data_IF_718832161616
#
_entry.id   IF_718832161616
#
_cell.length_a   1.000
_cell.length_b   1.000
_cell.length_c   1.000
_cell.angle_alpha   90.00
_cell.angle_beta   90.00
_cell.angle_gamma   90.00
#
_symmetry.space_group_name_H-M   'P 1'
#
loop_
_entity.id
_entity.type
_entity.pdbx_description
1 polymer ?
#
# COMPACT_ATOMS: atom_id res chain seq x y z
N UNK A 1 15.18 9.63 0.00
CA UNK A 1 14.48 9.77 -1.28
C UNK A 1 14.20 10.97 -1.66
N UNK A 2 14.81 11.10 -3.07
CA UNK A 2 14.29 12.12 -3.76
C UNK A 2 13.15 11.42 -4.36
N UNK A 3 12.81 10.25 -4.92
CA UNK A 3 11.78 9.84 -5.77
C UNK A 3 10.25 9.82 -4.75
N UNK A 4 10.40 9.65 -3.91
CA UNK A 4 9.62 10.10 -2.85
C UNK A 4 8.74 11.44 -2.92
N UNK A 5 9.58 12.57 -2.47
CA UNK A 5 9.65 13.55 -3.04
C UNK A 5 8.90 14.07 -3.83
N UNK A 6 9.45 13.49 -4.84
CA UNK A 6 8.77 13.76 -6.53
C UNK A 6 7.62 13.15 -6.60
N UNK A 7 7.28 11.96 -5.59
CA UNK A 7 5.72 10.97 -5.78
C UNK A 7 4.86 12.01 -5.28
N UNK A 8 5.10 12.55 -4.29
CA UNK A 8 4.53 13.52 -3.62
C UNK A 8 4.15 14.52 -4.44
N UNK A 9 4.74 14.96 -4.80
CA UNK A 9 5.31 16.71 -5.65
C UNK A 9 3.66 16.44 -6.39
N UNK A 10 3.84 14.78 -7.21
CA UNK A 10 2.97 14.38 -8.65
C UNK A 10 1.40 14.08 -8.28
N UNK A 11 1.30 13.87 -6.76
CA UNK A 11 0.29 13.64 -6.48
C UNK A 11 -0.34 15.17 -6.11
N UNK A 12 0.15 15.48 -5.23
CA UNK A 12 -0.19 17.20 -4.52
C UNK A 12 -0.78 18.01 -6.32
N UNK A 13 0.17 17.64 -7.06
CA UNK A 13 -0.39 18.22 -8.61
C UNK A 13 -1.48 17.71 -9.29
N UNK A 14 -2.22 16.86 -8.77
CA UNK A 14 -3.71 15.76 -8.92
C UNK A 14 -3.33 14.83 -9.79
N UNK A 15 -2.34 13.87 -9.83
CA UNK A 15 -2.07 12.96 -10.43
C UNK A 15 -2.72 12.05 -9.61
N UNK A 16 -3.95 11.50 -10.42
CA UNK A 16 -4.37 10.32 -9.67
C UNK A 16 -3.90 8.96 -8.78
N UNK A 17 -2.69 8.29 -9.56
CA UNK A 17 -1.92 7.76 -9.01
C UNK A 17 -0.19 7.62 -9.31
N UNK A 18 0.54 7.98 -9.22
CA UNK A 18 2.08 7.78 -9.34
C UNK A 18 2.14 6.11 -9.25
N UNK A 19 2.75 6.00 -10.31
CA UNK A 19 3.21 4.27 -10.24
C UNK A 19 4.64 4.32 -10.16
N UNK A 20 5.33 3.75 -9.07
CA UNK A 20 6.67 3.37 -8.43
C UNK A 20 7.00 2.31 -9.26
N UNK A 21 7.83 2.56 -10.70
CA UNK A 21 8.69 0.92 -10.68
C UNK A 21 9.62 0.63 -10.39
N UNK A 22 9.66 -0.09 -9.58
CA UNK A 22 11.01 -0.82 -9.41
C UNK A 22 11.98 -1.81 -10.11
N UNK A 23 13.13 -1.18 -10.61
CA UNK A 23 13.89 -1.94 -11.37
C UNK A 23 14.71 -3.31 -10.93
N UNK A 24 14.37 -4.34 -12.05
CA UNK A 24 15.07 -5.91 -11.64
C UNK A 24 16.63 -5.50 -11.46
N UNK A 25 16.94 -4.47 -12.26
CA UNK A 25 18.53 -4.57 -12.55
C UNK A 25 18.73 -5.30 -14.00
N UNK A 26 18.39 -5.88 -14.53
CA UNK A 26 17.68 -6.81 -15.95
C UNK A 26 17.38 -5.45 -16.78
N UNK A 27 18.13 -5.07 -17.67
CA UNK A 27 17.52 -3.39 -18.45
C UNK A 27 16.63 -4.02 -19.59
N UNK A 28 16.85 -4.92 -20.10
CA UNK A 28 15.78 -5.40 -21.08
C UNK A 28 14.37 -6.06 -20.61
N UNK A 29 14.66 -6.96 -19.50
CA UNK A 29 13.23 -7.28 -18.60
C UNK A 29 12.29 -6.18 -18.29
N UNK A 30 12.90 -4.89 -17.64
CA UNK A 30 12.64 -3.83 -17.27
C UNK A 30 12.11 -2.90 -18.15
N UNK A 31 12.97 -2.39 -19.58
CA UNK A 31 12.42 -1.73 -20.56
C UNK A 31 10.86 -2.43 -20.95
N UNK A 32 10.84 -3.65 -20.78
CA UNK A 32 9.51 -4.55 -21.81
C UNK A 32 8.30 -4.11 -20.57
N UNK A 33 8.93 -4.39 -19.58
CA UNK A 33 7.71 -4.16 -18.59
C UNK A 33 7.07 -2.65 -18.52
N UNK A 34 8.35 -1.91 -18.29
CA UNK A 34 8.15 -0.69 -18.59
C UNK A 34 7.16 -0.06 -19.52
N UNK A 35 7.73 -0.43 -21.02
CA UNK A 35 6.61 -0.23 -21.89
C UNK A 35 5.46 -0.61 -21.76
N UNK A 36 4.82 -1.72 -21.56
CA UNK A 36 3.81 -2.58 -21.57
C UNK A 36 2.98 -1.11 -20.42
N UNK A 37 3.93 -1.10 -19.14
CA UNK A 37 2.97 -0.58 -18.15
C UNK A 37 3.03 1.24 -18.61
N UNK A 38 3.52 1.79 -19.61
CA UNK A 38 3.58 3.33 -19.71
C UNK A 38 2.26 3.14 -20.86
N UNK A 39 2.36 2.08 -21.96
CA UNK A 39 1.41 2.12 -22.65
C UNK A 39 -0.09 1.74 -22.37
N UNK A 40 -0.05 0.94 -20.70
CA UNK A 40 -1.47 0.60 -20.58
C UNK A 40 -2.48 1.97 -19.87
N UNK A 41 -1.52 2.51 -18.98
CA UNK A 41 -1.61 3.53 -18.20
C UNK A 41 -2.07 4.81 -19.60
N UNK A 42 -1.60 4.74 -20.42
CA UNK A 42 -2.42 5.77 -21.58
C UNK A 42 -3.57 5.81 -22.59
N UNK A 43 -3.53 4.35 -22.13
CA UNK A 43 -5.18 4.05 -22.39
C UNK A 43 -5.91 3.86 -21.58
N UNK A 44 -6.09 3.83 -20.24
CA UNK A 44 -6.39 3.61 -18.79
C UNK A 44 -7.12 5.39 -19.01
N UNK A 45 -6.02 6.52 -19.04
CA UNK A 45 -6.31 7.92 -19.00
C UNK A 45 -7.65 8.25 -20.10
N UNK A 46 -7.63 7.50 -21.24
CA UNK A 46 -8.30 7.90 -22.30
C UNK A 46 -10.14 7.12 -21.82
N UNK A 47 -9.82 5.77 -21.37
CA UNK A 47 -11.21 5.10 -21.76
C UNK A 47 -11.50 4.81 -20.90
N UNK A 48 -11.00 5.32 -19.16
CA UNK A 48 -11.67 5.17 -17.33
C UNK A 48 -12.51 6.64 -17.59
N UNK A 49 -13.49 6.71 -16.84
CA UNK A 49 -14.52 7.86 -16.52
C UNK A 49 -14.88 7.41 -15.03
N UNK A 50 -14.39 8.65 -14.35
CA UNK A 50 -15.21 9.07 -13.07
C UNK A 50 -16.25 8.91 -12.88
N UNK A 51 -16.59 7.75 -11.67
CA UNK A 51 -18.15 7.58 -11.74
C UNK A 51 -18.52 9.17 -11.06
N UNK A 52 -19.81 9.06 -11.00
CA UNK A 52 -20.65 10.09 -10.60
C UNK A 52 -20.83 10.06 -8.95
N UNK A 53 -21.13 11.27 -8.58
CA UNK A 53 -20.45 11.36 -6.88
C UNK A 53 -21.73 10.42 -6.56
N UNK A 54 -22.20 10.27 -5.18
CA UNK A 54 -22.93 9.86 -4.53
C UNK A 54 -23.93 11.06 -3.87
N UNK A 55 -24.87 11.77 -4.39
CA UNK A 55 -25.66 12.57 -3.36
C UNK A 55 -25.84 12.80 -2.09
N UNK A 56 -25.76 11.69 -1.37
CA UNK A 56 -25.55 11.52 0.35
C UNK A 56 -24.07 11.59 0.48
N UNK A 57 -23.35 11.57 0.03
CA UNK A 57 -21.55 11.90 0.35
C UNK A 57 -21.49 13.69 0.12
N UNK A 58 -22.07 14.19 -0.73
CA UNK A 58 -22.26 15.11 -1.02
C UNK A 58 -22.77 16.16 -0.44
N UNK A 59 -24.18 15.72 0.05
CA UNK A 59 -24.42 16.54 1.24
C UNK A 59 -24.21 16.28 2.96
N UNK A 60 -23.15 15.19 2.98
CA UNK A 60 -22.65 15.13 4.08
C UNK A 60 -21.22 15.56 3.68
N UNK A 61 -20.50 16.46 3.08
CA UNK A 61 -19.41 17.49 3.04
C UNK A 61 -18.52 16.33 3.10
N UNK A 62 -18.86 15.01 2.69
CA UNK A 62 -17.44 13.95 2.56
C UNK A 62 -16.79 14.08 1.03
N UNK A 63 -17.91 14.54 0.29
CA UNK A 63 -16.76 15.70 -1.06
C UNK A 63 -16.75 16.63 -1.61
N UNK A 64 -15.20 17.40 -0.92
CA UNK A 64 -14.92 18.93 -0.64
C UNK A 64 -14.09 19.17 -1.55
N UNK A 65 -14.02 18.32 -3.03
CA UNK A 65 -13.54 19.05 -4.13
C UNK A 65 -14.61 18.49 -5.58
N UNK A 66 -14.44 19.46 -6.64
CA UNK A 66 -15.11 19.93 -7.68
C UNK A 66 -14.92 19.00 -8.68
N UNK A 67 -15.87 17.91 -9.04
CA UNK A 67 -15.85 16.96 -9.97
C UNK A 67 -15.22 17.34 -11.21
N UNK A 68 -15.31 18.71 -11.64
CA UNK A 68 -15.52 18.82 -13.28
C UNK A 68 -14.17 19.21 -12.85
N UNK A 69 -13.20 19.73 -11.81
CA UNK A 69 -11.82 19.59 -11.67
C UNK A 69 -10.92 18.53 -12.10
N UNK A 70 -11.52 17.34 -12.00
CA UNK A 70 -10.89 16.12 -11.37
C UNK A 70 -10.61 15.46 -12.61
N UNK A 71 -9.22 14.75 -13.06
CA UNK A 71 -8.80 14.37 -14.28
C UNK A 71 -8.16 12.93 -13.35
N UNK A 72 -8.22 11.91 -14.59
CA UNK A 72 -7.51 10.89 -14.94
C UNK A 72 -6.34 10.82 -15.12
N UNK A 73 -5.07 11.32 -14.32
CA UNK A 73 -3.77 10.99 -14.63
C UNK A 73 -2.84 10.00 -14.03
N UNK A 74 -1.96 9.43 -14.58
CA UNK A 74 -1.07 8.54 -14.23
C UNK A 74 0.33 8.47 -14.57
N UNK A 75 1.17 8.54 -13.50
CA UNK A 75 2.41 9.28 -13.99
C UNK A 75 3.67 7.96 -13.28
N UNK A 76 4.60 7.64 -14.17
CA UNK A 76 5.75 6.28 -13.79
C UNK A 76 6.83 7.14 -13.17
N UNK A 77 7.08 6.68 -12.41
CA UNK A 77 8.86 6.90 -11.63
C UNK A 77 9.69 5.92 -11.50
N UNK A 78 10.63 5.80 -12.34
CA UNK A 78 11.52 4.52 -11.95
C UNK A 78 12.47 5.03 -10.81
N UNK A 79 12.65 3.81 -10.04
CA UNK A 79 13.17 3.48 -8.99
C UNK A 79 14.37 2.51 -9.01
N UNK A 80 15.89 2.31 -9.05
CA UNK A 80 16.86 1.55 -9.11
C UNK A 80 17.00 1.30 -7.79
N UNK A 81 17.21 -0.46 -7.39
CA UNK A 81 17.43 -0.89 -6.63
C UNK A 81 18.81 -0.20 -5.73
N UNK A 82 19.61 0.01 -7.05
CA UNK A 82 21.01 1.15 -6.13
C UNK A 82 21.10 1.94 -5.96
N UNK A 83 20.21 2.67 -6.05
CA UNK A 83 20.21 3.92 -5.46
C UNK A 83 20.24 4.14 -4.17
N UNK A 84 21.33 4.58 -3.15
CA UNK A 84 21.72 4.44 -1.80
C UNK A 84 20.82 5.94 -0.94
N UNK A 85 20.08 6.76 -2.43
CA UNK A 85 19.65 7.81 -1.87
C UNK A 85 17.80 7.25 -1.47
N UNK A 86 17.44 6.08 -2.31
CA UNK A 86 15.96 5.46 -2.03
C UNK A 86 16.01 4.55 -1.18
N UNK A 87 17.14 3.88 -0.15
CA UNK A 87 16.77 2.78 -0.14
C UNK A 87 15.49 2.75 1.39
N UNK A 88 15.46 3.58 1.98
CA UNK A 88 14.42 3.84 3.01
C UNK A 88 12.87 3.88 2.19
N UNK A 89 12.97 4.52 0.97
CA UNK A 89 11.81 4.38 0.24
C UNK A 89 11.16 3.22 -0.17
N UNK A 90 12.64 2.49 -0.86
CA UNK A 90 12.16 0.95 -1.39
C UNK A 90 12.22 -0.01 -0.68
N UNK A 91 12.69 0.08 0.82
CA UNK A 91 12.02 -0.69 1.94
C UNK A 91 10.83 -0.78 2.53
N UNK A 92 10.27 0.63 2.18
CA UNK A 92 8.70 0.82 2.59
C UNK A 92 7.62 0.33 1.21
N UNK A 93 8.47 -0.41 0.22
CA UNK A 93 8.17 -0.46 -0.84
C UNK A 93 8.08 -1.61 -0.68
N UNK A 94 8.90 -2.94 -0.47
CA UNK A 94 9.71 -3.74 -0.56
C UNK A 94 9.29 -4.62 0.36
N UNK A 95 8.55 -4.09 2.04
CA UNK A 95 8.30 -4.81 3.05
C UNK A 95 6.43 -4.32 2.88
N UNK A 96 5.78 -3.58 2.34
CA UNK A 96 4.76 -3.10 1.90
C UNK A 96 3.89 -4.45 2.12
N UNK A 97 4.26 -5.76 1.20
CA UNK A 97 3.49 -7.15 1.39
C UNK A 97 4.55 -7.95 1.72
N UNK A 98 4.25 -9.36 2.08
CA UNK A 98 4.78 -10.09 2.53
C UNK A 98 5.16 -11.16 1.35
N UNK A 99 6.77 -11.27 0.97
CA UNK A 99 7.19 -12.25 0.14
C UNK A 99 7.86 -11.50 -1.59
N UNK A 100 7.89 -10.30 -1.19
CA UNK A 100 8.14 -9.68 -2.31
C UNK A 100 9.84 -9.49 -2.20
N UNK A 101 10.42 -9.34 -1.09
CA UNK A 101 11.71 -9.90 -0.95
C UNK A 101 12.20 -11.30 -1.40
N UNK A 102 11.62 -12.26 -1.37
CA UNK A 102 11.86 -13.87 -1.94
C UNK A 102 12.59 -13.52 -2.97
N UNK A 103 13.99 -15.28 -3.08
CA UNK A 103 13.80 -15.42 -3.97
C UNK A 103 13.46 -15.48 -5.66
N UNK A 104 12.12 -16.17 -5.49
CA UNK A 104 11.90 -15.49 -6.94
C UNK A 104 11.47 -14.48 -7.43
N UNK A 105 11.07 -13.27 -6.12
CA UNK A 105 10.48 -12.21 -6.95
C UNK A 105 11.76 -10.95 -6.78
N UNK A 106 12.26 -11.13 -5.88
CA UNK A 106 13.99 -9.87 -5.84
C UNK A 106 14.20 -9.13 -7.16
N UNK A 107 14.60 -10.34 -8.23
CA UNK A 107 15.12 -9.89 -9.26
C UNK A 107 14.04 -9.51 -10.58
N UNK A 108 12.66 -9.54 -10.62
CA UNK A 108 11.65 -9.25 -11.43
C UNK A 108 11.76 -7.80 -11.18
N UNK A 109 11.17 -6.97 -12.22
CA UNK A 109 10.67 -5.52 -12.25
C UNK A 109 8.73 -5.83 -11.19
N UNK A 110 9.51 -4.25 -10.52
CA UNK A 110 7.85 -4.49 -9.84
C UNK A 110 7.06 -3.40 -10.33
N UNK A 111 5.81 -2.78 -10.08
CA UNK A 111 5.10 -1.51 -9.86
C UNK A 111 4.41 -1.50 -9.17
N UNK A 112 4.71 -0.39 -8.88
CA UNK A 112 3.32 -0.01 -6.81
C UNK A 112 2.61 1.60 -7.53
N UNK A 113 1.06 1.44 -7.69
CA UNK A 113 0.58 2.41 -7.20
C UNK A 113 0.20 2.68 -6.11
N UNK A 114 0.90 4.16 -5.97
CA UNK A 114 0.75 5.12 -4.97
C UNK A 114 -0.68 6.33 -5.56
N UNK A 115 -1.35 6.16 -4.51
CA UNK A 115 -2.49 7.23 -4.36
C UNK A 115 -2.91 8.16 -3.06
N UNK A 116 -3.72 9.40 -3.47
CA UNK A 116 -4.45 9.66 -1.79
C UNK A 116 -3.15 10.52 -1.73
N UNK A 117 -3.08 10.16 -0.03
CA UNK A 117 -1.84 10.95 0.73
C UNK A 117 -0.32 10.02 0.94
N UNK A 118 -0.31 9.36 -0.20
CA UNK A 118 1.09 7.80 0.04
C UNK A 118 0.60 6.68 0.20
N UNK A 119 -0.82 6.02 0.10
CA UNK A 119 -0.87 4.87 0.43
C UNK A 119 -0.47 4.09 -1.42
N UNK A 120 0.27 2.91 -1.33
CA UNK A 120 0.58 1.79 -1.94
C UNK A 120 -0.52 0.71 -1.97
N UNK A 121 -1.15 0.18 -3.30
CA UNK A 121 -2.42 -0.70 -3.73
C UNK A 121 -1.57 -1.74 -3.05
N UNK A 122 -0.72 -2.48 -4.17
CA UNK A 122 -0.03 -4.17 -4.53
C UNK A 122 0.20 -3.97 -5.45
N UNK A 123 1.75 -4.59 -5.03
CA UNK A 123 2.85 -4.75 -5.89
C UNK A 123 1.98 -5.69 -6.94
N UNK A 124 2.89 -5.17 -8.25
CA UNK A 124 2.60 -6.17 -9.59
C UNK A 124 4.16 -6.13 -9.98
N UNK A 125 3.96 -7.41 -10.01
CA UNK A 125 5.58 -7.88 -10.54
C UNK A 125 5.86 -8.84 -11.46
N UNK A 126 7.06 -8.91 -12.42
CA UNK A 126 7.00 -9.38 -13.83
C UNK A 126 6.23 -9.62 -13.94
N UNK A 127 5.47 -10.78 -14.85
CA UNK A 127 4.86 -11.07 -15.62
C UNK A 127 3.73 -10.29 -14.87
N UNK A 128 3.19 -10.73 -14.17
CA UNK A 128 1.94 -9.98 -13.55
C UNK A 128 1.51 -8.49 -14.19
N UNK A 129 2.70 -7.78 -14.45
CA UNK A 129 2.55 -6.41 -14.85
C UNK A 129 2.24 -7.05 -16.52
N UNK A 130 0.60 -7.21 -16.53
CA UNK A 130 -0.04 -7.24 -17.72
C UNK A 130 -0.75 -6.54 -17.63
N UNK A 131 -1.81 -6.36 -19.25
CA UNK A 131 -2.68 -5.27 -19.28
C UNK A 131 -3.63 -4.74 -18.45
N UNK A 132 -4.18 -6.51 -18.22
CA UNK A 132 -5.28 -6.60 -17.65
C UNK A 132 -5.26 -6.57 -15.98
N UNK A 133 -4.43 -6.60 -15.73
CA UNK A 133 -3.69 -6.49 -14.28
C UNK A 133 -4.05 -4.89 -14.00
N UNK A 134 -2.86 -4.26 -14.94
CA UNK A 134 -2.86 -2.84 -14.87
C UNK A 134 -4.65 -2.12 -14.95
N UNK A 135 -5.29 -2.49 -15.94
CA UNK A 135 -6.65 -2.00 -15.93
C UNK A 135 -7.63 -1.93 -15.05
N UNK A 136 -7.33 -3.43 -14.31
CA UNK A 136 -7.86 -3.51 -13.04
C UNK A 136 -7.17 -2.75 -12.09
N UNK A 137 -6.57 -2.68 -11.81
CA UNK A 137 -5.43 -1.11 -10.08
C UNK A 137 -6.19 0.20 -10.87
N UNK A 138 -6.14 0.19 -12.57
CA UNK A 138 -6.67 2.04 -12.58
C UNK A 138 -7.86 2.09 -12.69
N UNK A 139 -8.84 0.99 -13.09
CA UNK A 139 -10.33 1.09 -12.55
C UNK A 139 -10.05 1.35 -10.73
N UNK A 140 -9.60 0.60 -10.18
CA UNK A 140 -9.87 0.64 -8.83
C UNK A 140 -9.40 1.97 -8.60
N UNK A 141 -8.49 2.14 -8.91
CA UNK A 141 -8.21 3.66 -8.51
C UNK A 141 -9.13 4.83 -8.95
N UNK A 142 -9.78 4.61 -10.02
CA UNK A 142 -10.64 5.91 -10.35
C UNK A 142 -12.31 5.39 -9.93
N UNK A 143 -12.14 4.41 -8.91
CA UNK A 143 -13.38 4.02 -8.06
C UNK A 143 -14.19 5.19 -7.47
N UNK A 144 -15.56 5.05 -6.91
CA UNK A 144 -15.72 5.56 -6.08
C UNK A 144 -15.36 5.31 -4.74
N UNK A 145 -14.88 6.48 -3.72
CA UNK A 145 -14.59 6.81 -3.12
C UNK A 145 -15.51 6.00 -1.72
N UNK A 146 -14.41 5.44 -0.78
CA UNK A 146 -14.77 4.85 0.22
C UNK A 146 -15.21 5.42 0.90
N UNK A 147 -15.82 6.63 1.54
CA UNK A 147 -15.59 7.76 2.22
C UNK A 147 -16.32 7.18 3.87
N UNK A 148 -17.02 6.01 3.66
CA UNK A 148 -17.77 5.99 5.05
C UNK A 148 -17.43 4.49 5.25
N UNK A 149 -15.96 3.79 4.78
CA UNK A 149 -15.39 2.32 4.90
C UNK A 149 -13.96 2.60 4.83
N UNK A 150 -13.59 3.45 5.90
CA UNK A 150 -11.92 3.86 5.49
C UNK A 150 -11.15 2.90 6.27
N UNK A 151 -11.39 1.83 6.86
CA UNK A 151 -10.64 0.32 7.30
C UNK A 151 -10.34 -0.45 6.24
N UNK A 152 -11.24 -0.46 5.16
CA UNK A 152 -10.88 -1.60 4.33
C UNK A 152 -10.80 -1.25 3.07
N UNK A 153 -10.41 0.04 2.71
CA UNK A 153 -9.05 0.27 1.54
C UNK A 153 -7.87 -0.82 1.16
N UNK A 154 -7.90 -1.18 0.08
CA UNK A 154 -6.56 -2.09 0.17
C UNK A 154 -5.21 -1.29 0.33
N UNK A 155 -4.22 -2.03 1.13
CA UNK A 155 -2.78 -1.89 0.21
C UNK A 155 -2.40 -0.88 1.99
N UNK A 156 -0.89 -0.51 2.04
CA UNK A 156 -0.16 -0.03 2.62
C UNK A 156 0.33 1.10 2.81
N UNK A 157 0.07 2.05 3.86
CA UNK A 157 0.52 3.41 3.79
C UNK A 157 1.73 3.56 3.80
N UNK A 158 2.29 4.45 2.96
CA UNK A 158 3.62 4.85 3.37
C UNK A 158 4.20 6.24 4.14
N UNK A 159 5.04 6.60 4.82
CA UNK A 159 5.69 7.30 5.30
C UNK A 159 6.19 8.24 4.11
N UNK A 160 5.14 9.42 4.04
CA UNK A 160 5.33 10.53 3.13
C UNK A 160 6.20 12.13 3.48
N UNK A 161 6.92 12.39 2.94
CA UNK A 161 7.64 13.80 3.64
C UNK A 161 6.71 14.83 2.89
N UNK A 162 5.60 15.08 3.62
CA UNK A 162 4.49 15.78 2.87
C UNK A 162 3.86 16.42 4.18
N UNK A 163 3.07 18.22 4.60
CA UNK A 163 2.32 18.10 5.31
C UNK A 163 0.77 17.95 4.95
N UNK A 164 0.63 16.90 4.64
CA UNK A 164 -0.97 17.41 3.59
C UNK A 164 -2.16 17.86 4.09
N UNK A 165 -2.19 18.38 5.61
CA UNK A 165 -3.19 19.24 5.60
C UNK A 165 -2.99 20.90 5.63
N UNK A 166 -1.78 20.77 5.69
CA UNK A 166 -1.08 22.56 4.79
C UNK A 166 -1.35 22.62 3.95
N UNK A 167 -1.18 21.87 2.88
CA UNK A 167 -1.24 21.58 1.51
C UNK A 167 -2.31 20.72 0.35
N UNK A 168 -3.31 20.48 1.08
CA UNK A 168 -4.84 19.92 0.51
C UNK A 168 -5.72 20.80 1.33
N UNK A 169 -6.10 22.08 0.88
CA UNK A 169 -7.49 22.64 1.48
C UNK A 169 -8.62 22.26 0.39
N UNK A 170 -9.96 22.55 1.24
CA UNK A 170 -10.91 21.97 0.90
C UNK A 170 -11.20 23.10 -0.18
N UNK A 171 -12.16 22.57 -1.48
CA UNK A 171 -12.51 23.44 -2.38
C UNK A 171 -14.13 23.77 -2.11
N UNK A 172 -14.44 23.03 -1.76
CA UNK A 172 -16.10 22.91 -1.36
C UNK A 172 -16.19 23.80 -0.14
N UNK A 173 -16.19 24.42 0.26
CA UNK A 173 -16.71 24.53 1.97
C UNK A 173 -18.61 24.50 2.20
N UNK A 174 -19.02 23.24 2.73
CA UNK A 174 -19.97 23.11 2.75
C UNK A 174 -20.34 24.08 4.41
N UNK A 175 -21.18 24.83 4.16
CA UNK A 175 -22.02 25.27 5.02
C UNK A 175 -22.43 24.42 6.22
N UNK A 176 -22.47 23.87 6.77
CA UNK A 176 -23.50 22.88 7.50
C UNK A 176 -23.39 23.42 8.93
N UNK A 177 -24.14 24.13 9.12
CA UNK A 177 -25.20 24.56 10.21
C UNK A 177 -25.05 23.43 11.30
N UNK A 178 -24.19 23.42 11.70
CA UNK A 178 -24.02 22.13 13.11
C UNK A 178 -25.76 22.85 13.87
N UNK A 179 -25.79 21.11 14.03
CA UNK A 179 -26.98 21.16 15.01
C UNK A 179 -27.09 21.55 16.22
N UNK A 180 -28.11 22.58 16.94
CA UNK A 180 -27.37 22.95 18.37
C UNK A 180 -27.24 22.26 19.46
N UNK A 181 -25.85 22.02 20.13
CA UNK A 181 -25.29 21.11 20.70
C UNK A 181 -26.09 20.10 21.79
N UNK A 182 -26.71 19.20 22.05
CA UNK A 182 -28.24 19.08 22.52
C UNK A 182 -27.37 19.86 24.28
N UNK A 183 -27.82 20.47 25.06
CA UNK A 183 -27.89 20.85 26.24
C UNK A 183 -27.83 19.41 27.29
N UNK A 184 -27.11 18.98 27.70
CA UNK A 184 -26.51 17.60 28.84
C UNK A 184 -26.95 18.71 30.06
N UNK A 185 -28.54 18.42 30.49
CA UNK A 185 -28.84 18.82 31.59
C UNK A 185 -28.14 17.58 32.58
N UNK A 186 -27.75 19.14 33.23
CA UNK A 186 -27.12 18.63 34.97
C UNK A 186 -28.07 17.80 35.50
N UNK A 187 -28.06 16.57 35.52
CA UNK A 187 -28.73 15.29 36.46
C UNK A 187 -28.83 16.18 37.78
N UNK A 188 -29.66 17.36 38.46
CA UNK A 188 -29.74 17.37 39.76
C UNK A 188 -29.95 16.09 40.90
N UNK A 189 -29.82 15.73 40.92
CA UNK A 189 -30.15 14.58 42.42
C UNK A 189 -30.57 15.22 43.25
N UNK A 190 -32.29 15.16 42.95
CA UNK A 190 -32.90 15.65 44.64
C UNK A 190 -31.84 15.42 45.59
N UNK A 191 -31.86 16.31 46.19
CA UNK A 191 -31.84 16.71 48.19
C UNK A 191 -33.16 16.97 48.50
N UNK A 192 -33.30 15.91 49.34
CA UNK A 192 -34.33 15.95 50.66
C UNK A 192 -33.30 16.73 51.17
N UNK A 193 -33.92 18.12 51.94
CA UNK A 193 -33.02 18.72 52.91
C UNK A 193 -33.01 18.20 54.19
N UNK A 194 -31.67 18.29 54.83
CA UNK A 194 -31.56 18.88 56.25
C UNK A 194 -30.13 19.61 56.37
N UNK A 195 -30.43 20.72 56.83
CA UNK A 195 -29.47 22.11 57.17
C UNK A 195 -28.35 21.26 58.28
N UNK A 196 -26.71 21.57 57.92
CA UNK A 196 -26.14 22.14 59.58
C UNK A 196 -24.78 23.15 59.18
N UNK A 197 -24.64 23.96 59.75
CA UNK A 197 -23.72 25.14 59.55
C UNK A 197 -22.15 24.99 59.50
N UNK A 198 -21.46 25.62 59.19
CA UNK A 198 -20.55 26.03 59.22
C UNK A 198 -19.68 27.64 58.72
N UNK A 199 -19.90 28.69 58.84
CA UNK A 199 -18.93 29.45 58.59
C UNK A 199 -17.59 29.59 57.73
N UNK A 200 -17.70 30.41 56.81
CA UNK A 200 -16.34 31.42 55.92
C UNK A 200 -14.72 31.12 56.77
N UNK A 201 -14.07 31.56 55.93
CA UNK A 201 -14.24 32.67 54.40
C UNK A 201 -12.51 32.41 53.62
N UNK A 202 -12.58 32.72 52.35
CA UNK A 202 -11.93 32.57 51.28
C UNK A 202 -10.64 33.59 52.12
N UNK A 203 -9.22 33.31 50.97
CA UNK A 203 -8.13 34.09 50.66
C UNK A 203 -8.00 34.53 49.09
N UNK A 204 -8.20 35.91 49.41
CA UNK A 204 -7.60 36.35 47.69
C UNK A 204 -5.38 36.03 47.73
N UNK A 205 -5.27 36.10 46.13
CA UNK A 205 -3.98 36.91 45.46
C UNK A 205 -2.79 36.68 46.97
N UNK A 206 -1.24 36.45 46.54
CA UNK A 206 -0.58 37.13 45.56
C UNK A 206 0.65 36.43 45.24
N UNK A 207 1.46 36.91 44.17
CA UNK A 207 2.92 36.62 43.87
C UNK A 207 3.76 35.22 43.95
N UNK A 208 4.29 35.05 42.46
CA UNK A 208 5.46 34.64 42.33
C UNK A 208 6.60 35.50 42.34
N UNK A 209 7.95 34.68 42.44
CA UNK A 209 8.32 33.78 41.28
C UNK A 209 9.79 33.22 42.33
N UNK A 210 10.97 32.25 41.50
CA UNK A 210 12.29 32.65 41.26
C UNK A 210 12.78 31.06 41.13
N UNK A 211 13.19 30.75 39.96
CA UNK A 211 14.73 30.24 39.65
C UNK A 211 15.17 28.42 39.98
N UNK A 212 14.73 27.68 39.17
CA UNK A 212 16.30 27.38 38.81
C UNK A 212 17.53 26.65 38.99
N UNK A 213 17.49 25.71 39.04
CA UNK A 213 18.51 24.72 38.33
C UNK A 213 19.17 23.46 38.08
N UNK A 214 19.60 23.34 36.88
CA UNK A 214 19.81 22.13 35.90
C UNK A 214 20.76 21.24 36.66
N UNK A 215 20.84 20.04 36.46
CA UNK A 215 22.41 19.67 36.83
C UNK A 215 22.09 18.10 35.98
N UNK A 216 23.05 17.93 34.79
CA UNK A 216 23.58 16.95 33.74
C UNK A 216 24.50 15.60 35.09
N UNK A 217 24.48 14.65 34.70
CA UNK A 217 25.83 14.17 34.92
C UNK A 217 25.32 13.09 34.06
N UNK A 218 26.73 12.70 33.26
CA UNK A 218 27.64 11.92 32.52
C UNK A 218 28.16 10.99 33.07
N UNK A 219 28.31 9.57 32.89
CA UNK A 219 28.52 8.38 32.74
C UNK A 219 28.89 7.48 31.86
N UNK A 220 30.31 6.69 32.06
CA UNK A 220 30.64 6.15 30.97
C UNK A 220 31.29 4.54 31.34
N UNK A 221 30.90 3.59 30.45
CA UNK A 221 31.68 2.65 30.20
C UNK A 221 32.08 1.46 31.18
N UNK A 222 32.01 0.55 30.50
CA UNK A 222 32.81 -0.96 30.91
C UNK A 222 32.23 -1.92 29.47
N UNK A 223 33.56 -2.83 29.15
CA UNK A 223 33.48 -3.59 28.34
C UNK A 223 34.16 -4.50 28.57
N UNK A 224 33.17 -5.78 28.49
CA UNK A 224 34.13 -7.14 28.75
C UNK A 224 33.84 -8.16 27.45
N UNK A 225 34.72 -8.84 27.06
CA UNK A 225 35.14 -9.68 26.01
C UNK A 225 35.17 -11.15 26.49
N UNK A 226 34.87 -12.35 25.64
CA UNK A 226 35.12 -13.50 25.83
C UNK A 226 34.57 -13.57 24.42
N UNK A 227 34.62 -14.44 23.10
CA UNK A 227 35.60 -15.55 22.66
C UNK A 227 35.39 -16.87 23.55
N UNK A 228 34.67 -17.86 22.72
CA UNK A 228 35.75 -18.01 21.01
C UNK A 228 34.63 -18.91 20.42
N UNK A 229 35.33 -19.29 19.09
CA UNK A 229 35.10 -20.21 17.54
C UNK A 229 35.37 -21.75 18.47
N UNK A 230 34.29 -22.55 17.89
CA UNK A 230 35.08 -23.49 16.95
C UNK A 230 34.28 -24.34 15.95
N UNK A 231 34.85 -24.19 14.97
CA UNK A 231 34.28 -24.63 13.60
C UNK A 231 34.67 -26.44 13.65
N UNK A 232 33.62 -27.53 13.42
CA UNK A 232 34.15 -28.66 12.96
C UNK A 232 33.04 -29.27 11.67
N UNK A 233 34.25 -29.42 10.78
CA UNK A 233 33.91 -29.06 9.50
C UNK A 233 33.12 -31.48 9.10
N UNK A 234 32.81 -31.10 7.75
CA UNK A 234 32.39 -32.62 6.95
C UNK A 234 31.51 -33.46 7.59
N UNK A 235 30.82 -33.46 7.17
CA UNK A 235 31.16 -34.98 5.76
C UNK A 235 29.75 -34.80 4.51
N UNK A 236 30.31 -34.81 3.33
CA UNK A 236 29.08 -34.97 1.95
C UNK A 236 28.65 -36.76 2.52
N UNK A 237 27.30 -36.93 2.10
CA UNK A 237 27.03 -37.90 1.97
C UNK A 237 25.82 -38.22 1.13
N UNK A 238 25.96 -38.86 -0.15
CA UNK A 238 25.32 -39.31 -1.18
C UNK A 238 24.18 -40.48 -1.05
N UNK A 239 23.25 -40.40 -1.90
CA UNK A 239 22.31 -41.47 -1.56
C UNK A 239 21.63 -41.46 -0.26
N UNK A 240 20.19 -42.22 -0.75
CA UNK A 240 19.70 -42.85 -1.29
C UNK A 240 17.82 -42.34 -1.63
N UNK A 241 17.20 -42.05 -2.42
CA UNK A 241 15.47 -42.27 -2.37
C UNK A 241 14.80 -43.54 -2.27
N UNK A 242 13.51 -43.09 -1.00
CA UNK A 242 12.86 -44.37 -0.45
C UNK A 242 11.83 -43.92 -1.45
N UNK A 243 11.28 -45.17 -1.92
CA UNK A 243 9.85 -45.57 -2.80
C UNK A 243 9.15 -45.03 -1.70
N UNK A 244 7.59 -44.87 -2.22
CA UNK A 244 6.00 -44.66 -2.36
C UNK A 244 5.74 -45.44 -1.06
N UNK A 245 5.29 -44.44 0.36
CA UNK A 245 4.30 -45.46 1.06
C UNK A 245 2.87 -45.00 0.64
N UNK A 246 1.78 -45.65 0.70
CA UNK A 246 0.55 -45.33 0.46
C UNK A 246 0.19 -45.16 2.00
N UNK A 247 -1.86 -44.52 1.49
CA UNK A 247 -2.04 -44.02 2.51
C UNK A 247 -2.33 -42.76 3.04
N UNK A 248 -3.55 -41.81 2.74
CA UNK A 248 -3.67 -40.78 3.69
C UNK A 248 -4.73 -40.23 3.16
N UNK A 249 -5.29 -39.82 3.88
CA UNK A 249 -6.92 -39.50 2.68
C UNK A 249 -6.75 -38.12 2.73
N UNK A 250 -7.48 -37.18 1.56
CA UNK A 250 -7.86 -36.08 1.22
C UNK A 250 -8.83 -35.93 0.81
N UNK A 251 -10.02 -35.10 0.97
CA UNK A 251 -10.82 -35.06 0.51
C UNK A 251 -11.47 -33.75 -0.46
N UNK A 252 -11.63 -34.15 -1.45
CA UNK A 252 -12.85 -32.92 -2.55
C UNK A 252 -12.00 -32.15 -3.20
N UNK A 253 -11.65 -31.84 -4.00
CA UNK A 253 -12.07 -31.53 -5.33
C UNK A 253 -12.02 -29.96 -5.94
N UNK A 254 -11.41 -29.88 -6.68
CA UNK A 254 -11.52 -29.17 -8.28
C UNK A 254 -10.83 -29.01 -9.16
N UNK A 255 -10.86 -29.88 -10.42
CA UNK A 255 -9.84 -30.00 -11.34
C UNK A 255 -9.74 -28.90 -12.18
N UNK A 256 -8.63 -28.12 -12.57
CA UNK A 256 -8.09 -27.35 -13.51
C UNK A 256 -7.21 -28.31 -14.80
N UNK A 257 -7.74 -29.01 -15.72
CA UNK A 257 -7.17 -29.48 -16.76
C UNK A 257 -6.96 -28.52 -17.63
N UNK A 258 -4.99 -28.57 -17.84
CA UNK A 258 -4.90 -27.64 -18.89
C UNK A 258 -3.72 -28.72 -19.30
N UNK A 259 -3.77 -29.01 -20.60
CA UNK A 259 -3.29 -29.81 -20.90
C UNK A 259 -2.21 -28.70 -22.38
N UNK A 260 -1.17 -28.90 -22.16
CA UNK A 260 -0.08 -28.75 -23.04
C UNK A 260 0.64 -29.79 -23.81
N UNK A 261 0.41 -29.65 -24.68
CA UNK A 261 0.76 -30.91 -26.08
C UNK A 261 1.22 -30.61 -27.47
N UNK A 262 2.55 -30.40 -27.32
CA UNK A 262 3.09 -29.67 -28.49
C UNK A 262 3.24 -30.79 -29.63
N UNK A 263 2.57 -29.60 -31.19
CA UNK A 263 2.91 -30.32 -32.60
C UNK A 263 4.03 -30.73 -32.63
N UNK A 264 3.80 -32.06 -33.83
CA UNK A 264 5.18 -32.13 -34.73
C UNK A 264 4.32 -32.62 -35.93
N UNK A 265 5.14 -31.63 -36.93
CA UNK A 265 4.95 -32.05 -38.73
C UNK A 265 5.65 -32.55 -38.92
N UNK A 266 4.79 -33.75 -39.78
CA UNK A 266 5.62 -34.19 -41.20
C UNK A 266 5.25 -35.38 -42.00
N UNK A 267 5.14 -35.51 -43.39
CA UNK A 267 5.26 -36.62 -43.99
C UNK A 267 4.63 -37.92 -44.10
N UNK A 268 4.08 -37.31 -45.76
CA UNK A 268 3.84 -38.39 -46.64
C UNK A 268 3.42 -39.45 -46.53
N UNK A 269 2.83 -40.29 -47.63
CA UNK A 269 2.25 -41.43 -48.03
C UNK A 269 1.19 -42.23 -48.16
N UNK A 270 0.26 -41.80 -49.10
CA UNK A 270 -0.03 -42.61 -50.15
C UNK A 270 -0.67 -43.94 -50.12
N UNK A 271 -1.57 -44.44 -50.44
CA UNK A 271 -2.15 -45.58 -50.73
C UNK A 271 -3.13 -46.26 -50.31
N UNK A 272 -4.66 -45.62 -50.96
CA UNK A 272 -5.50 -46.78 -52.05
C UNK A 272 -5.38 -47.49 -52.08
N UNK A 273 -6.69 -48.54 -51.34
CA UNK A 273 -7.75 -49.79 -51.89
C UNK A 273 -8.37 -49.80 -51.18
N UNK A 274 -9.87 -49.71 -51.34
CA UNK A 274 -11.02 -50.04 -52.07
C UNK A 274 -11.88 -51.36 -51.25
N UNK A 275 -13.03 -51.14 -50.77
CA UNK A 275 -14.12 -51.90 -50.75
C UNK A 275 -14.41 -52.87 -50.58
N UNK A 276 -14.90 -53.67 -49.52
CA UNK A 276 -15.66 -55.17 -50.20
C UNK A 276 -15.40 -56.67 -49.69
N UNK A 277 -15.68 -57.32 -48.87
CA UNK A 277 -16.67 -57.99 -48.81
C UNK A 277 -17.54 -58.48 -47.62
#
# INVERSE_FOLDING_TARGET
SPKRREAAQRLLKGDTAVWLFVESGNKEADDVAYQRLNNELKRCEKELQLPAPDPQDVADGLISVDQASLKIQFSILRLSRDDPKELQFLNMLLDSEEGLRSAEFKDQPMTFPIFGRGRALYAVIGQGISREVIFDACRFLVGPCSCQVKNQNPGTDLLMAVNWDQQVVPQIAVDQSLPPLPVIEKVSTESDEETDSITEPLPKSTSEPSAESKEEVEGAIEIASSDSLETETAAVATAKIPEEDESGEFPFAMTLLICVGVAVVGIAGASFFVMKS
#
